data_IF_630878390968
#
_entry.id   IF_630878390968
#
_cell.length_a   1.000
_cell.length_b   1.000
_cell.length_c   1.000
_cell.angle_alpha   90.00
_cell.angle_beta   90.00
_cell.angle_gamma   90.00
#
_symmetry.space_group_name_H-M   'P 1'
#
loop_
_entity.id
_entity.type
_entity.pdbx_description
1 polymer ?
#
# COMPACT_ATOMS: atom_id res chain seq x y z
N UNK A 1 31.44 11.83 24.85
CA UNK A 1 31.56 10.98 26.14
C UNK A 1 31.50 9.56 25.18
N UNK A 2 32.53 8.64 26.14
CA UNK A 2 32.46 7.02 25.79
C UNK A 2 30.92 6.62 26.30
N UNK A 3 30.15 6.03 25.23
CA UNK A 3 28.68 5.27 25.90
C UNK A 3 29.50 3.75 26.34
N UNK A 4 28.88 3.54 27.42
CA UNK A 4 28.85 2.31 28.92
C UNK A 4 29.03 1.44 27.66
N UNK A 5 29.38 0.36 27.78
CA UNK A 5 29.86 -1.03 27.24
C UNK A 5 28.33 -2.36 27.58
N UNK A 6 27.36 -1.74 29.11
CA UNK A 6 26.24 -2.33 28.88
C UNK A 6 25.00 -1.43 28.14
N UNK A 7 25.09 -0.28 27.94
CA UNK A 7 24.05 0.35 26.69
C UNK A 7 24.51 0.07 25.20
N UNK A 8 25.63 -0.37 24.91
CA UNK A 8 26.23 -0.13 23.72
C UNK A 8 25.19 -2.43 23.68
N UNK A 9 25.81 -2.92 24.31
CA UNK A 9 25.22 -4.26 24.85
C UNK A 9 23.58 -4.42 24.09
N UNK A 10 22.65 -3.66 25.39
CA UNK A 10 20.77 -3.12 25.23
C UNK A 10 21.01 -3.34 24.13
N UNK A 11 21.64 -2.06 23.51
CA UNK A 11 21.42 -1.55 21.64
C UNK A 11 21.33 -2.72 20.92
N UNK A 12 22.39 -3.54 20.81
CA UNK A 12 22.43 -4.24 20.22
C UNK A 12 21.51 -5.44 20.35
N UNK A 13 21.28 -6.20 21.45
CA UNK A 13 20.22 -6.71 22.09
C UNK A 13 18.76 -6.74 21.26
N UNK A 14 18.49 -5.10 21.55
CA UNK A 14 17.15 -4.65 21.26
C UNK A 14 16.98 -4.72 19.41
N UNK A 15 17.93 -4.24 19.19
CA UNK A 15 18.44 -4.26 17.45
C UNK A 15 18.20 -5.51 16.73
N UNK A 16 18.70 -6.73 17.49
CA UNK A 16 18.70 -8.53 17.08
C UNK A 16 17.27 -9.01 17.44
N UNK A 17 16.63 -8.76 18.72
CA UNK A 17 15.27 -8.56 19.30
C UNK A 17 13.82 -8.47 18.36
N UNK A 18 14.13 -6.63 17.80
CA UNK A 18 13.43 -6.31 16.73
C UNK A 18 13.41 -7.25 15.30
N UNK A 19 14.93 -7.36 14.81
CA UNK A 19 15.14 -7.83 13.79
C UNK A 19 14.29 -9.45 13.76
N UNK A 20 14.53 -10.14 14.64
CA UNK A 20 14.02 -11.58 15.36
C UNK A 20 12.42 -11.58 14.91
N UNK A 21 11.94 -10.71 15.56
CA UNK A 21 10.30 -10.89 15.68
C UNK A 21 9.87 -10.20 14.01
N UNK A 22 10.81 -9.36 13.47
CA UNK A 22 10.43 -8.77 11.97
C UNK A 22 10.71 -10.19 11.34
N UNK A 23 11.98 -10.58 11.17
CA UNK A 23 12.00 -11.53 10.07
C UNK A 23 11.60 -13.02 10.35
N UNK A 24 11.50 -13.53 11.68
CA UNK A 24 10.54 -15.03 11.60
C UNK A 24 9.62 -15.07 10.78
N UNK A 25 8.57 -14.47 11.25
CA UNK A 25 7.03 -14.30 10.02
C UNK A 25 7.26 -13.96 8.65
N UNK A 26 8.32 -13.83 8.17
CA UNK A 26 8.62 -13.42 6.58
C UNK A 26 9.51 -14.67 6.26
N UNK A 27 10.57 -15.46 6.87
CA UNK A 27 11.09 -16.29 6.90
C UNK A 27 10.07 -17.83 6.86
N UNK A 28 9.36 -17.75 7.70
CA UNK A 28 7.49 -18.86 7.75
C UNK A 28 7.48 -18.65 6.77
N UNK A 29 6.57 -17.40 5.79
CA UNK A 29 6.26 -17.21 5.08
C UNK A 29 6.66 -18.05 3.58
N UNK A 30 7.87 -17.39 3.70
CA UNK A 30 9.23 -17.91 2.38
C UNK A 30 9.11 -19.65 2.79
N UNK A 31 9.61 -20.33 4.09
CA UNK A 31 9.26 -21.47 3.62
C UNK A 31 8.14 -21.73 3.36
N UNK A 32 6.90 -21.83 3.91
CA UNK A 32 5.72 -22.23 3.36
C UNK A 32 5.56 -21.98 1.84
N UNK A 33 6.17 -20.96 1.08
CA UNK A 33 5.77 -20.49 0.16
C UNK A 33 6.33 -22.01 -1.10
N UNK A 34 7.50 -22.59 -0.20
CA UNK A 34 8.13 -24.05 -0.95
C UNK A 34 7.26 -24.85 -0.66
N UNK A 35 7.06 -25.07 0.38
CA UNK A 35 6.41 -26.48 1.07
C UNK A 35 5.50 -27.58 0.26
N UNK A 36 5.59 -28.58 -0.08
CA UNK A 36 4.86 -29.36 -0.79
C UNK A 36 3.19 -29.39 0.18
N UNK A 37 2.63 -30.11 -0.27
CA UNK A 37 0.63 -30.01 0.08
C UNK A 37 1.11 -30.56 1.77
N UNK A 38 1.80 -31.49 1.56
CA UNK A 38 1.86 -32.68 2.77
C UNK A 38 2.40 -32.23 3.77
N UNK A 39 3.02 -30.94 3.83
CA UNK A 39 3.76 -30.42 4.80
C UNK A 39 2.99 -29.00 5.19
N UNK A 40 2.22 -28.62 4.73
CA UNK A 40 1.41 -27.53 4.91
C UNK A 40 0.62 -27.28 6.35
N UNK A 41 -0.24 -28.51 6.80
CA UNK A 41 -0.89 -28.57 7.91
C UNK A 41 -0.25 -30.06 9.42
N UNK A 42 1.28 -30.15 8.76
CA UNK A 42 2.10 -30.32 10.07
C UNK A 42 2.14 -29.82 11.20
N UNK A 43 1.94 -30.69 12.05
CA UNK A 43 1.88 -30.02 13.57
C UNK A 43 3.06 -30.57 14.47
N UNK A 44 3.10 -30.42 15.84
CA UNK A 44 3.76 -31.24 16.54
C UNK A 44 5.88 -31.40 16.41
N UNK A 45 5.27 -32.91 16.35
CA UNK A 45 6.63 -33.65 15.90
C UNK A 45 7.31 -32.95 14.65
N UNK A 46 6.17 -32.94 13.63
CA UNK A 46 6.25 -33.13 12.07
C UNK A 46 6.38 -31.39 11.67
N UNK A 47 6.41 -30.61 12.54
CA UNK A 47 6.40 -29.47 11.76
C UNK A 47 8.18 -28.86 11.55
N UNK A 48 8.34 -28.76 10.24
CA UNK A 48 9.72 -28.68 9.84
C UNK A 48 9.38 -27.02 9.88
N UNK A 49 10.22 -26.33 10.72
CA UNK A 49 10.43 -24.63 9.61
C UNK A 49 11.29 -25.05 8.14
N UNK A 50 11.33 -25.73 7.81
CA UNK A 50 12.43 -25.46 6.16
C UNK A 50 11.26 -26.67 5.22
N UNK A 51 11.39 -26.21 4.34
CA UNK A 51 10.64 -27.88 3.59
C UNK A 51 11.38 -28.65 3.55
N UNK A 52 10.96 -29.92 3.99
CA UNK A 52 12.23 -31.39 3.71
C UNK A 52 12.21 -31.21 1.84
N UNK A 53 11.18 -31.50 0.91
CA UNK A 53 11.16 -31.13 -0.08
C UNK A 53 10.90 -29.98 -0.85
N UNK A 54 11.60 -28.75 -1.36
CA UNK A 54 11.53 -27.72 -1.62
C UNK A 54 10.76 -27.93 -3.14
N UNK A 55 9.81 -26.95 -3.08
CA UNK A 55 8.81 -27.27 -4.89
C UNK A 55 8.89 -25.88 -5.07
N UNK A 56 8.63 -25.71 -6.26
CA UNK A 56 7.65 -25.04 -7.03
C UNK A 56 6.50 -24.88 -7.35
N UNK A 57 5.88 -25.91 -6.96
CA UNK A 57 4.43 -26.09 -7.22
C UNK A 57 3.21 -25.18 -6.80
N UNK A 58 3.28 -24.85 -5.57
CA UNK A 58 2.49 -23.55 -5.45
C UNK A 58 3.02 -22.27 -6.00
N UNK A 59 4.08 -22.22 -6.83
CA UNK A 59 4.14 -20.82 -7.83
C UNK A 59 3.27 -21.04 -8.73
N UNK A 60 3.90 -22.56 -10.14
CA UNK A 60 3.21 -22.85 -10.64
C UNK A 60 1.60 -23.11 -10.65
N UNK A 61 0.77 -23.41 -9.50
CA UNK A 61 -0.31 -23.56 -9.14
C UNK A 61 -1.26 -22.11 -9.37
N UNK A 62 -0.41 -20.74 -8.62
CA UNK A 62 -1.57 -20.13 -8.82
C UNK A 62 -1.22 -19.35 -10.08
N UNK A 63 -0.27 -19.78 -11.24
CA UNK A 63 -0.19 -19.28 -12.49
C UNK A 63 -1.02 -19.92 -13.24
N UNK A 64 -2.01 -21.15 -13.02
CA UNK A 64 -2.43 -21.93 -13.40
C UNK A 64 -1.90 -23.12 -14.32
N UNK A 65 -0.73 -23.20 -13.81
CA UNK A 65 0.17 -24.46 -14.21
C UNK A 65 0.18 -25.23 -12.97
N UNK A 66 -1.40 -26.12 -12.59
CA UNK A 66 -1.16 -27.25 -12.05
C UNK A 66 -0.08 -28.57 -12.17
N UNK A 67 0.06 -29.35 -11.85
CA UNK A 67 0.33 -30.30 -10.87
C UNK A 67 -0.41 -31.14 -10.31
N UNK A 68 -0.37 -32.08 -11.04
CA UNK A 68 -1.59 -33.16 -10.99
C UNK A 68 -2.32 -33.51 -9.02
N UNK A 69 -1.03 -33.03 -8.78
CA UNK A 69 -1.12 -33.41 -6.78
C UNK A 69 -1.98 -32.37 -6.28
N UNK A 70 -2.50 -31.13 -6.77
CA UNK A 70 -3.88 -30.44 -6.08
C UNK A 70 -4.99 -30.76 -6.54
N UNK A 71 -5.70 -31.13 -6.42
CA UNK A 71 -7.22 -31.70 -6.99
C UNK A 71 -8.21 -30.23 -7.02
N UNK A 72 -8.06 -29.30 -7.03
CA UNK A 72 -8.27 -28.23 -6.95
C UNK A 72 -8.31 -27.06 -8.33
N UNK A 73 -9.01 -27.48 -8.96
CA UNK A 73 -8.45 -26.33 -10.40
C UNK A 73 -9.11 -24.88 -10.13
N UNK A 74 -8.01 -24.11 -9.90
CA UNK A 74 -7.94 -22.64 -10.05
C UNK A 74 -8.84 -22.48 -10.84
N UNK A 75 -10.50 -21.41 -10.73
CA UNK A 75 -11.01 -20.98 -11.28
C UNK A 75 -10.44 -19.71 -12.40
N UNK A 76 -9.14 -19.26 -11.81
CA UNK A 76 -8.15 -18.31 -12.09
C UNK A 76 -7.15 -18.06 -11.46
N UNK A 77 -6.37 -17.73 -13.09
CA UNK A 77 -4.80 -17.11 -12.30
C UNK A 77 -4.97 -16.20 -11.29
N UNK A 78 -3.77 -15.66 -10.70
CA UNK A 78 -3.07 -14.59 -9.87
C UNK A 78 -2.75 -13.47 -10.84
N UNK A 79 -2.19 -13.82 -12.30
CA UNK A 79 -2.01 -12.96 -13.50
C UNK A 79 -2.96 -11.36 -13.27
N UNK A 80 -4.37 -11.79 -13.38
CA UNK A 80 -4.92 -11.05 -13.51
C UNK A 80 -5.54 -10.16 -12.04
N UNK A 81 -5.62 -10.78 -11.32
CA UNK A 81 -5.84 -10.09 -9.63
C UNK A 81 -4.77 -9.23 -9.52
N UNK A 82 -3.21 -9.28 -9.55
CA UNK A 82 -1.98 -8.45 -9.58
C UNK A 82 -2.13 -7.61 -10.62
N UNK A 83 -2.38 -7.62 -11.83
CA UNK A 83 -3.07 -6.21 -12.80
C UNK A 83 -4.31 -5.79 -12.31
N UNK A 84 -4.84 -6.00 -11.56
CA UNK A 84 -5.92 -5.31 -11.15
C UNK A 84 -5.79 -4.41 -9.96
N UNK A 85 -4.80 -5.26 -8.93
CA UNK A 85 -4.43 -4.00 -7.73
C UNK A 85 -3.46 -3.07 -8.58
N UNK A 86 -2.74 -3.58 -9.42
CA UNK A 86 -1.44 -2.86 -9.50
C UNK A 86 -2.47 -1.26 -10.33
N UNK A 87 -3.21 -1.54 -11.07
CA UNK A 87 -3.68 -0.80 -11.91
C UNK A 87 -4.92 0.51 -11.15
N UNK A 88 -5.73 -0.74 -10.39
CA UNK A 88 -6.53 -0.11 -9.16
C UNK A 88 -5.90 0.93 -8.09
N UNK A 89 -4.67 0.37 -7.51
CA UNK A 89 -4.28 1.37 -6.43
C UNK A 89 -2.79 2.13 -7.34
N UNK A 90 -2.72 2.02 -8.18
CA UNK A 90 -1.91 3.31 -8.80
C UNK A 90 -2.35 4.55 -9.74
N UNK A 91 -3.54 3.95 -9.82
CA UNK A 91 -4.63 5.17 -10.23
C UNK A 91 -5.32 5.88 -9.21
N UNK A 92 -5.83 4.99 -8.43
CA UNK A 92 -6.29 5.41 -6.97
C UNK A 92 -5.21 6.37 -6.18
N UNK A 93 -3.99 6.01 -6.43
CA UNK A 93 -3.01 7.18 -5.70
C UNK A 93 -2.78 8.16 -6.27
N UNK A 94 -2.74 7.94 -7.75
CA UNK A 94 -2.69 9.26 -8.44
C UNK A 94 -3.78 10.07 -8.34
N UNK A 95 -4.86 9.76 -8.22
CA UNK A 95 -6.11 10.60 -8.25
C UNK A 95 -6.02 11.25 -6.67
N UNK A 96 -5.64 10.33 -5.90
CA UNK A 96 -5.69 11.16 -4.49
C UNK A 96 -4.81 11.78 -4.29
N UNK A 97 -3.54 11.62 -4.62
CA UNK A 97 -2.35 12.73 -4.55
C UNK A 97 -2.33 14.04 -5.93
N UNK A 98 -3.15 13.76 -6.76
CA UNK A 98 -3.05 15.11 -7.57
C UNK A 98 -4.24 15.74 -6.65
N UNK A 99 -5.31 15.55 -6.40
CA UNK A 99 -6.35 16.03 -6.01
C UNK A 99 -5.92 16.75 -4.18
N UNK A 100 -5.68 15.84 -3.78
CA UNK A 100 -5.19 16.08 -1.78
C UNK A 100 -4.00 17.11 -2.34
N UNK A 101 -2.69 17.08 -3.03
CA UNK A 101 -1.62 17.91 -3.19
C UNK A 101 -2.37 19.40 -3.81
N UNK A 102 -3.00 19.37 -4.82
CA UNK A 102 -4.13 20.25 -4.73
C UNK A 102 -4.63 21.52 -3.95
N UNK A 103 -5.60 20.64 -3.27
CA UNK A 103 -6.34 20.99 -1.98
C UNK A 103 -5.51 21.50 -0.89
N UNK A 104 -4.46 20.30 -0.42
CA UNK A 104 -3.33 21.22 0.44
C UNK A 104 -2.67 21.96 0.27
N UNK A 105 -2.45 22.56 -1.33
CA UNK A 105 -1.67 23.99 -1.76
C UNK A 105 -2.59 24.80 -1.27
N UNK A 106 -3.36 25.00 -1.78
CA UNK A 106 -4.75 26.28 -2.10
C UNK A 106 -5.01 26.36 -0.83
N UNK A 107 -5.21 25.65 0.37
CA UNK A 107 -5.35 25.74 1.90
C UNK A 107 -4.51 26.42 2.42
N UNK A 108 -3.67 25.60 2.42
CA UNK A 108 -1.95 25.99 3.10
C UNK A 108 -1.41 27.81 2.48
N UNK A 109 -1.78 28.28 1.12
CA UNK A 109 -0.96 29.64 0.71
C UNK A 109 -2.06 30.77 0.82
N UNK A 110 -3.37 29.55 0.37
CA UNK A 110 -4.26 31.41 0.07
C UNK A 110 -5.36 31.00 1.15
N UNK A 111 -5.54 30.47 1.69
CA UNK A 111 -6.59 30.41 2.78
C UNK A 111 -7.72 29.75 2.60
N UNK A 112 -8.19 29.18 1.38
CA UNK A 112 -9.38 29.36 0.52
C UNK A 112 -9.83 27.56 1.17
N UNK A 113 -11.13 27.17 1.88
CA UNK A 113 -11.59 25.88 1.76
C UNK A 113 -11.19 25.99 3.35
N UNK A 114 -11.32 26.58 4.24
CA UNK A 114 -10.93 26.48 5.80
C UNK A 114 -12.00 25.51 6.34
N UNK A 115 -12.93 25.06 5.82
CA UNK A 115 -13.86 24.02 6.27
C UNK A 115 -13.87 23.05 5.48
N UNK A 116 -12.86 22.61 4.52
CA UNK A 116 -11.80 21.46 4.07
C UNK A 116 -11.64 20.23 4.78
N UNK A 117 -10.64 20.98 6.16
CA UNK A 117 -10.04 20.33 6.76
C UNK A 117 -10.97 19.25 7.93
N UNK A 118 -12.38 20.04 8.33
CA UNK A 118 -12.60 19.78 8.67
C UNK A 118 -13.61 17.99 7.97
N UNK A 119 -14.53 18.63 7.02
CA UNK A 119 -15.16 18.15 5.49
C UNK A 119 -13.85 16.20 5.84
N UNK A 120 -12.79 16.57 5.08
CA UNK A 120 -12.28 15.46 5.03
C UNK A 120 -12.08 14.92 6.12
N UNK A 121 -12.22 14.92 7.41
CA UNK A 121 -11.84 14.36 8.22
C UNK A 121 -13.11 13.77 8.83
N UNK A 122 -14.35 14.23 8.52
CA UNK A 122 -15.56 13.89 8.69
C UNK A 122 -16.08 12.63 8.23
N UNK A 123 -15.34 12.69 6.64
CA UNK A 123 -15.71 11.49 5.81
C UNK A 123 -15.05 10.55 6.50
N UNK A 124 -13.66 10.55 7.15
CA UNK A 124 -13.17 9.39 8.04
C UNK A 124 -13.76 8.77 8.78
N UNK A 125 -14.23 9.69 9.84
CA UNK A 125 -15.21 9.31 11.15
C UNK A 125 -16.52 8.01 10.72
N UNK A 126 -16.75 8.50 9.82
CA UNK A 126 -17.68 7.76 8.82
C UNK A 126 -17.58 6.28 9.25
N UNK A 127 -18.28 5.14 9.62
CA UNK A 127 -18.30 3.42 9.26
C UNK A 127 -17.82 3.45 7.72
N UNK A 128 -16.46 2.71 7.05
CA UNK A 128 -16.80 2.08 6.17
C UNK A 128 -17.86 1.53 5.22
N UNK A 129 -18.65 0.58 6.55
CA UNK A 129 -19.35 -0.29 5.42
C UNK A 129 -20.82 0.49 5.83
N UNK A 130 -20.75 1.26 6.14
CA UNK A 130 -22.13 2.28 6.01
C UNK A 130 -22.19 2.83 4.79
N UNK A 131 -21.24 3.28 4.57
CA UNK A 131 -21.27 4.30 3.32
C UNK A 131 -20.94 3.18 2.06
N UNK A 132 -20.07 2.23 2.07
CA UNK A 132 -20.27 1.04 1.21
C UNK A 132 -21.24 0.90 0.58
N UNK A 133 -22.72 0.12 1.20
CA UNK A 133 -23.58 0.14 1.02
C UNK A 133 -24.28 1.07 -0.62
N UNK A 134 -24.58 2.49 -0.26
CA UNK A 134 -25.10 3.56 -0.89
C UNK A 134 -23.65 3.50 -2.41
N UNK A 135 -22.64 3.23 -2.18
CA UNK A 135 -21.94 3.31 -3.20
C UNK A 135 -21.98 2.17 -4.12
N UNK A 136 -22.10 1.01 -3.50
CA UNK A 136 -22.57 -0.31 -4.21
C UNK A 136 -23.85 -0.53 -5.04
N UNK A 137 -24.60 0.25 -4.93
CA UNK A 137 -25.68 0.74 -5.69
C UNK A 137 -25.48 1.67 -6.91
N UNK A 138 -25.04 2.66 -6.36
CA UNK A 138 -24.68 3.74 -7.69
C UNK A 138 -23.58 2.78 -8.64
N UNK A 139 -22.46 2.22 -7.98
CA UNK A 139 -21.54 1.68 -8.80
C UNK A 139 -22.03 1.00 -9.65
N UNK A 140 -23.15 0.13 -9.18
CA UNK A 140 -24.04 -0.93 -10.24
C UNK A 140 -24.66 -0.19 -11.27
N UNK A 141 -25.26 0.96 -10.15
CA UNK A 141 -26.20 1.59 -11.68
C UNK A 141 -25.47 2.50 -13.03
N UNK A 142 -23.95 3.14 -12.67
CA UNK A 142 -23.23 3.37 -13.22
C UNK A 142 -22.18 2.16 -14.27
N UNK A 143 -22.74 1.41 -14.21
CA UNK A 143 -21.71 -0.26 -14.68
C UNK A 143 -20.59 0.19 -14.41
N UNK A 144 -19.94 0.48 -13.10
CA UNK A 144 -18.86 0.49 -12.71
C UNK A 144 -18.52 -0.53 -11.91
N UNK A 145 -19.49 -1.70 -11.49
CA UNK A 145 -18.91 -2.58 -10.58
C UNK A 145 -18.19 -3.76 -11.47
N UNK A 146 -17.22 -4.05 -10.69
CA UNK A 146 -16.36 -5.14 -11.18
C UNK A 146 -14.87 -4.44 -12.46
N UNK A 147 -15.20 -3.14 -12.01
CA UNK A 147 -13.49 -2.65 -13.25
C UNK A 147 -12.59 -2.25 -12.15
N UNK A 148 -11.51 -2.36 -13.05
CA UNK A 148 -10.42 -1.54 -12.20
C UNK A 148 -10.28 -0.15 -12.07
N UNK A 149 -11.10 0.49 -13.31
CA UNK A 149 -11.44 2.11 -13.02
C UNK A 149 -12.67 2.45 -11.75
N UNK A 150 -13.43 1.91 -11.79
CA UNK A 150 -14.45 2.24 -10.58
C UNK A 150 -14.23 1.70 -9.70
N UNK A 151 -12.86 1.11 -9.24
CA UNK A 151 -12.19 1.07 -7.90
C UNK A 151 -11.16 2.02 -7.72
N UNK A 152 -10.54 2.79 -8.85
CA UNK A 152 -9.97 3.07 -8.67
C UNK A 152 -10.00 4.79 -8.61
N UNK A 153 -11.35 5.04 -8.60
CA UNK A 153 -12.08 5.96 -8.53
C UNK A 153 -12.42 6.26 -6.18
N UNK A 154 -13.08 4.91 -6.40
CA UNK A 154 -13.00 4.76 -5.24
C UNK A 154 -12.02 4.91 -3.87
N UNK A 155 -11.19 4.07 -4.64
CA UNK A 155 -9.52 4.39 -3.78
C UNK A 155 -9.24 6.15 -3.72
N UNK A 156 -9.30 6.57 -4.90
CA UNK A 156 -8.94 8.00 -4.97
C UNK A 156 -9.23 8.86 -3.60
N UNK A 157 -10.79 8.61 -4.15
CA UNK A 157 -11.83 9.53 -3.06
C UNK A 157 -11.59 9.00 -1.89
N UNK A 158 -11.37 7.91 -1.43
CA UNK A 158 -11.67 7.56 0.67
C UNK A 158 -10.05 7.55 0.80
N UNK A 159 -8.71 7.36 0.04
CA UNK A 159 -7.57 7.95 0.18
C UNK A 159 -7.08 9.62 -0.29
N UNK A 160 -7.63 10.17 -0.56
CA UNK A 160 -8.08 11.33 -0.86
C UNK A 160 -7.72 12.59 0.45
N UNK A 161 -8.14 12.16 1.74
CA UNK A 161 -7.75 12.65 3.36
C UNK A 161 -6.68 12.68 3.45
N UNK A 162 -6.48 11.28 3.23
CA UNK A 162 -4.29 11.01 3.30
C UNK A 162 -3.73 11.71 2.63
N UNK A 163 -3.46 11.80 1.70
CA UNK A 163 -3.04 12.58 0.60
C UNK A 163 -2.67 14.08 0.68
N UNK A 164 -4.08 14.72 1.58
CA UNK A 164 -4.26 16.02 1.68
C UNK A 164 -3.69 16.36 2.55
N UNK A 165 -3.57 15.83 4.20
CA UNK A 165 -3.11 15.55 5.24
C UNK A 165 -1.61 15.57 5.28
N UNK A 166 -0.85 14.77 4.72
CA UNK A 166 0.59 15.14 4.34
C UNK A 166 0.79 15.69 3.74
N UNK A 167 0.42 16.42 2.29
CA UNK A 167 1.17 17.20 1.91
C UNK A 167 0.44 18.65 2.60
N UNK A 168 -0.52 18.42 3.37
CA UNK A 168 -0.52 19.79 4.21
C UNK A 168 0.60 20.47 5.14
N UNK A 169 0.81 18.92 5.68
CA UNK A 169 1.81 19.37 7.02
C UNK A 169 3.70 19.69 5.81
N UNK A 170 3.69 18.99 4.65
CA UNK A 170 4.43 19.84 4.23
C UNK A 170 4.54 21.09 3.78
N UNK A 171 3.58 21.62 3.02
CA UNK A 171 3.50 22.61 2.52
C UNK A 171 3.56 23.69 3.68
N UNK A 172 2.70 23.52 5.13
CA UNK A 172 2.79 24.63 6.69
C UNK A 172 4.16 24.76 6.61
N UNK A 173 5.01 24.02 6.45
CA UNK A 173 6.17 23.48 6.77
C UNK A 173 7.59 24.60 5.50
N UNK A 174 7.24 24.90 4.85
CA UNK A 174 7.86 25.29 3.70
C UNK A 174 7.57 26.98 3.69
N UNK A 175 9.16 27.33 4.00
CA UNK A 175 8.97 28.47 3.89
C UNK A 175 8.47 29.44 2.69
N UNK A 176 7.59 30.48 2.76
CA UNK A 176 6.76 31.08 1.73
C UNK A 176 7.87 32.33 1.36
N UNK A 177 8.43 32.79 1.28
CA UNK A 177 9.92 33.50 1.00
C UNK A 177 10.21 33.09 -0.68
N UNK A 178 10.12 31.76 -0.42
CA UNK A 178 10.81 30.90 -1.45
C UNK A 178 9.54 31.39 -3.07
N UNK A 179 8.54 30.99 -2.61
CA UNK A 179 7.69 31.31 -3.72
C UNK A 179 7.40 32.96 -3.70
N UNK A 180 7.27 34.09 -2.78
CA UNK A 180 6.90 35.14 -2.53
C UNK A 180 8.30 35.72 -3.73
N UNK A 181 9.53 35.04 -3.82
CA UNK A 181 10.64 35.94 -4.70
C UNK A 181 10.52 34.82 -6.21
N UNK A 182 9.79 33.84 -6.20
CA UNK A 182 9.25 33.84 -8.21
C UNK A 182 8.26 34.28 -8.08
N UNK A 183 7.26 34.98 -7.85
CA UNK A 183 6.47 36.30 -8.01
C UNK A 183 6.71 37.37 -8.28
N UNK A 184 7.89 38.19 -7.18
CA UNK A 184 8.53 38.89 -7.54
C UNK A 184 9.35 39.05 -9.06
N UNK A 185 9.62 38.03 -9.32
CA UNK A 185 10.40 37.93 -10.88
C UNK A 185 9.90 37.84 -11.86
N UNK A 186 8.10 38.17 -11.74
CA UNK A 186 7.45 37.95 -12.37
C UNK A 186 6.66 36.76 -12.69
N UNK A 187 6.77 35.55 -12.26
CA UNK A 187 6.27 34.57 -12.17
C UNK A 187 4.70 34.53 -11.84
N UNK A 188 4.38 33.79 -12.63
CA UNK A 188 2.51 33.42 -12.43
C UNK A 188 2.62 32.11 -11.28
N UNK A 189 1.60 32.57 -10.62
CA UNK A 189 1.08 31.29 -9.44
C UNK A 189 1.27 30.34 -9.73
N UNK A 190 1.11 29.57 -10.78
CA UNK A 190 0.91 28.41 -11.34
C UNK A 190 2.01 27.70 -11.99
N UNK A 191 3.04 29.09 -12.34
CA UNK A 191 4.59 28.60 -12.45
C UNK A 191 5.14 28.29 -11.55
N UNK A 192 4.77 28.99 -10.61
CA UNK A 192 5.61 29.01 -8.72
C UNK A 192 5.39 27.60 -8.48
N UNK A 193 4.21 27.10 -8.75
CA UNK A 193 3.52 26.05 -8.01
C UNK A 193 4.01 25.01 -8.75
N UNK A 194 4.54 24.79 -10.05
CA UNK A 194 4.27 23.72 -10.89
C UNK A 194 6.15 23.98 -11.09
N UNK A 195 6.94 24.83 -10.81
CA UNK A 195 8.39 25.05 -11.47
C UNK A 195 9.18 25.20 -10.18
N UNK A 196 8.52 25.60 -9.50
CA UNK A 196 9.40 26.09 -8.02
C UNK A 196 9.19 24.87 -6.72
N UNK A 197 7.50 25.12 -6.38
CA UNK A 197 7.20 24.41 -5.13
C UNK A 197 7.07 22.85 -5.10
N UNK A 198 6.71 22.65 -6.52
CA UNK A 198 6.26 20.89 -6.48
C UNK A 198 7.85 20.62 -6.78
N UNK A 199 8.61 20.77 -7.42
CA UNK A 199 10.04 20.21 -7.74
C UNK A 199 10.86 20.15 -6.03
N UNK A 200 10.33 21.10 -5.38
CA UNK A 200 11.27 21.07 -3.92
C UNK A 200 10.27 19.91 -3.02
N UNK A 201 9.00 19.58 -3.21
CA UNK A 201 8.17 18.96 -2.47
C UNK A 201 8.20 17.14 -3.22
N UNK A 202 9.35 16.51 -3.83
CA UNK A 202 9.15 15.55 -4.63
C UNK A 202 9.24 14.54 -3.67
N UNK A 203 10.42 14.76 -2.38
CA UNK A 203 10.51 13.97 -1.68
C UNK A 203 9.05 13.50 -0.23
N UNK A 204 8.75 14.72 -0.36
CA UNK A 204 7.33 14.21 0.94
C UNK A 204 6.43 13.94 -0.35
N UNK A 205 6.40 14.22 -1.63
CA UNK A 205 5.53 13.45 -2.68
C UNK A 205 5.72 12.25 -2.77
N UNK A 206 6.96 12.07 -3.21
CA UNK A 206 7.14 10.26 -3.20
C UNK A 206 7.20 9.61 -1.93
N UNK A 207 7.01 9.71 -0.74
CA UNK A 207 6.67 9.12 0.64
C UNK A 207 4.85 9.31 0.85
N UNK A 208 4.35 10.13 0.60
CA UNK A 208 3.07 10.30 0.67
C UNK A 208 2.53 9.06 -0.22
N UNK A 209 3.02 9.27 -1.67
CA UNK A 209 2.20 8.45 -2.52
C UNK A 209 2.35 7.28 -2.77
N UNK A 210 3.74 6.87 -1.70
CA UNK A 210 4.11 5.33 -1.52
C UNK A 210 2.95 4.83 -0.24
N UNK A 211 2.91 5.91 0.89
CA UNK A 211 1.69 5.62 1.67
C UNK A 211 0.23 5.10 0.92
N UNK A 212 -0.11 6.06 0.44
CA UNK A 212 -1.41 6.33 -0.18
C UNK A 212 -1.29 5.19 -0.77
N UNK A 213 -0.30 4.82 -2.10
CA UNK A 213 -0.29 3.33 -2.55
C UNK A 213 -0.39 2.18 -1.85
N UNK A 214 0.20 2.18 -1.01
CA UNK A 214 0.47 0.77 0.40
C UNK A 214 -0.96 1.02 1.25
N UNK A 215 -1.85 1.57 1.32
CA UNK A 215 -3.16 1.63 1.21
C UNK A 215 -4.37 1.30 0.69
N UNK A 216 -4.05 1.75 -0.71
CA UNK A 216 -4.93 0.98 -1.90
C UNK A 216 -4.17 -0.18 -1.88
N UNK A 217 -3.49 -0.86 -2.31
CA UNK A 217 -2.49 -2.12 -2.66
C UNK A 217 -3.08 -3.33 -1.54
N UNK A 218 -3.15 -2.60 -0.11
CA UNK A 218 -4.04 -3.77 0.52
C UNK A 218 -4.90 -3.64 1.17
N UNK A 219 -5.62 -3.37 0.64
CA UNK A 219 -7.21 -2.97 0.66
C UNK A 219 -7.97 -4.52 0.03
N UNK A 220 -8.67 -4.71 1.23
CA UNK A 220 -9.51 -6.31 1.28
C UNK A 220 -10.99 -5.79 1.01
N UNK A 221 -11.39 -4.64 1.97
CA UNK A 221 -13.24 -4.51 2.35
C UNK A 221 -13.87 -3.55 1.00
N UNK A 222 -13.15 -2.50 0.30
CA UNK A 222 -13.66 -2.13 -0.81
C UNK A 222 -13.56 -2.94 -1.84
N UNK A 223 -12.67 -3.52 -1.99
CA UNK A 223 -12.26 -4.54 -3.35
C UNK A 223 -13.44 -5.45 -3.23
N UNK A 224 -13.64 -5.98 -2.28
CA UNK A 224 -14.09 -7.23 -1.56
C UNK A 224 -15.90 -7.05 -2.60
N UNK A 225 -16.46 -5.72 -2.21
CA UNK A 225 -17.60 -5.80 -2.12
C UNK A 225 -17.86 -4.39 -4.20
N UNK A 226 -16.82 -3.96 -4.45
CA UNK A 226 -17.18 -3.49 -5.54
C UNK A 226 -16.81 -4.38 -6.78
N UNK A 227 -15.94 -5.88 -6.85
CA UNK A 227 -15.16 -6.70 -7.33
C UNK A 227 -15.95 -7.94 -7.18
N UNK A 228 -16.05 -8.25 -8.30
CA UNK A 228 -17.13 -10.20 -8.30
C UNK A 228 -16.12 -11.17 -8.88
N UNK A 229 -15.39 -11.11 -10.27
CA UNK A 229 -15.44 -11.75 -10.68
C UNK A 229 -14.38 -11.70 -11.86
N UNK A 230 -14.12 -10.46 -13.07
CA UNK A 230 -13.25 -9.55 -13.75
C UNK A 230 -11.84 -9.20 -13.16
N UNK A 231 -12.23 -8.33 -11.83
CA UNK A 231 -11.08 -7.51 -11.83
C UNK A 231 -10.96 -7.54 -10.30
N UNK A 232 -10.91 -8.75 -9.84
CA UNK A 232 -10.85 -8.97 -8.26
C UNK A 232 -9.25 -8.65 -7.83
N UNK A 233 -9.10 -7.79 -6.90
CA UNK A 233 -7.70 -7.76 -6.02
C UNK A 233 -7.11 -8.81 -5.66
N UNK A 234 -5.85 -8.82 -5.48
CA UNK A 234 -4.66 -9.97 -4.92
C UNK A 234 -4.91 -9.82 -3.26
N UNK A 235 -5.57 -9.20 -2.74
CA UNK A 235 -5.94 -9.47 -1.39
C UNK A 235 -7.37 -10.16 -1.05
N UNK A 236 -8.63 -9.75 -2.16
CA UNK A 236 -9.30 -10.68 -2.09
C UNK A 236 -9.37 -11.90 -2.94
N UNK A 237 -8.41 -12.10 -4.00
CA UNK A 237 -8.40 -12.81 -4.41
C UNK A 237 -7.35 -14.39 -3.28
N UNK A 238 -6.60 -13.76 -2.72
CA UNK A 238 -5.79 -14.55 -1.82
C UNK A 238 -6.76 -14.84 -0.57
N UNK A 239 -7.54 -14.16 -0.03
CA UNK A 239 -8.93 -14.78 0.84
C UNK A 239 -9.73 -16.01 -0.09
N UNK A 240 -9.78 -15.99 -1.08
CA UNK A 240 -10.30 -17.04 -1.86
C UNK A 240 -9.84 -18.30 -2.50
N UNK A 241 -8.63 -18.36 -1.84
CA UNK A 241 -7.88 -19.54 -2.06
C UNK A 241 -7.93 -20.31 -0.94
N UNK A 242 -9.01 -21.08 -0.81
CA UNK A 242 -9.58 -21.88 0.31
C UNK A 242 -10.30 -22.52 -0.51
N UNK A 243 -10.38 -24.04 0.30
CA UNK A 243 -11.22 -25.21 -0.45
C UNK A 243 -12.49 -25.97 0.02
N UNK A 244 -13.33 -26.51 0.09
CA UNK A 244 -14.32 -27.25 1.08
C UNK A 244 -13.67 -28.64 1.29
N UNK A 245 -12.83 -28.97 0.37
CA UNK A 245 -11.94 -30.49 0.68
C UNK A 245 -10.82 -30.61 0.91
N UNK A 246 -9.98 -29.14 0.52
CA UNK A 246 -8.78 -29.32 1.19
C UNK A 246 -8.26 -28.14 2.34
N UNK A 247 -9.30 -27.67 2.73
CA UNK A 247 -8.89 -26.43 3.98
C UNK A 247 -8.23 -25.26 3.25
N UNK A 248 -7.54 -24.56 3.95
CA UNK A 248 -6.40 -23.40 3.20
C UNK A 248 -5.36 -23.99 2.26
N UNK A 249 -5.15 -22.97 1.58
CA UNK A 249 -4.32 -23.94 0.41
C UNK A 249 -2.61 -23.02 1.06
N UNK A 250 -2.21 -23.02 1.72
CA UNK A 250 -1.30 -22.38 2.81
C UNK A 250 -0.05 -21.77 1.67
N UNK A 251 0.07 -23.33 1.38
CA UNK A 251 1.66 -22.96 0.00
C UNK A 251 1.28 -21.60 -0.65
N UNK A 252 0.45 -22.03 -1.47
CA UNK A 252 -0.40 -20.91 -2.30
C UNK A 252 -0.51 -19.99 -2.32
N UNK A 253 -1.05 -19.81 -1.02
CA UNK A 253 -1.32 -18.36 0.29
C UNK A 253 0.03 -17.32 0.06
N UNK A 254 1.04 -17.98 0.55
CA UNK A 254 2.53 -17.95 0.94
C UNK A 254 2.77 -17.12 -0.28
N UNK A 255 3.21 -18.54 -1.64
CA UNK A 255 3.45 -17.75 -2.64
C UNK A 255 3.10 -16.68 -3.58
N UNK A 256 1.67 -16.43 -3.28
CA UNK A 256 1.09 -15.07 -3.92
C UNK A 256 1.42 -13.94 -3.16
N UNK A 257 1.54 -14.36 -1.14
CA UNK A 257 2.03 -12.93 -0.63
C UNK A 257 3.16 -12.64 -0.76
N UNK A 258 4.27 -13.50 -0.88
CA UNK A 258 5.86 -13.20 -1.42
C UNK A 258 5.68 -12.48 -2.52
N UNK A 259 4.67 -12.83 -3.58
CA UNK A 259 4.95 -11.61 -5.12
C UNK A 259 4.32 -10.97 -4.85
N UNK A 260 2.86 -10.56 -4.01
CA UNK A 260 2.33 -9.02 -3.53
C UNK A 260 2.84 -8.26 -2.82
N UNK A 261 4.15 -8.77 -2.14
CA UNK A 261 5.32 -7.86 -1.25
C UNK A 261 5.96 -7.11 -2.21
N UNK A 262 6.38 -7.52 -3.48
CA UNK A 262 7.02 -7.17 -4.30
C UNK A 262 6.54 -5.57 -4.71
N UNK A 263 6.03 -5.43 -5.40
CA UNK A 263 5.23 -3.46 -5.78
C UNK A 263 5.78 -2.63 -4.69
N UNK A 264 5.25 -2.67 -3.30
CA UNK A 264 5.59 -2.02 -2.23
C UNK A 264 6.62 -1.95 -1.96
N UNK A 265 7.39 -3.04 -1.82
CA UNK A 265 9.05 -3.29 -1.82
C UNK A 265 10.16 -2.62 -2.62
N UNK A 266 9.56 -2.43 -3.82
CA UNK A 266 9.89 -1.77 -4.85
C UNK A 266 10.08 -0.35 -4.95
N UNK A 267 8.99 -0.23 -4.72
CA UNK A 267 8.42 1.45 -4.62
C UNK A 267 9.27 2.03 -3.15
N UNK A 268 8.94 1.28 -2.13
CA UNK A 268 9.99 1.34 -1.11
C UNK A 268 11.56 1.44 -0.90
N UNK A 269 12.17 1.05 -1.67
CA UNK A 269 13.65 1.02 -1.91
C UNK A 269 13.90 1.86 -3.02
N UNK A 270 13.16 2.39 -4.00
CA UNK A 270 13.29 3.69 -4.64
C UNK A 270 13.01 4.63 -3.76
N UNK A 271 12.20 4.79 -3.37
CA UNK A 271 12.05 6.20 -2.21
C UNK A 271 12.79 6.17 -1.37
N UNK A 272 13.14 5.24 -0.67
CA UNK A 272 14.09 5.48 0.37
C UNK A 272 15.20 6.41 0.73
N UNK A 273 16.17 6.80 -0.53
CA UNK A 273 16.75 7.68 -0.91
C UNK A 273 16.12 9.08 -0.42
N UNK A 274 15.26 9.69 -0.92
CA UNK A 274 14.72 10.65 -0.57
C UNK A 274 13.90 11.05 0.55
N UNK A 275 13.72 9.53 1.72
CA UNK A 275 13.09 9.41 2.83
C UNK A 275 14.28 9.99 3.66
N UNK A 276 15.68 9.63 4.06
CA UNK A 276 16.41 9.87 4.38
C UNK A 276 17.18 11.38 4.32
N UNK A 277 16.54 12.15 3.58
CA UNK A 277 17.00 13.35 3.44
C UNK A 277 16.14 14.62 3.76
N UNK A 278 14.47 13.87 3.50
CA UNK A 278 13.48 14.94 4.41
C UNK A 278 13.53 14.53 6.26
N UNK A 279 14.34 13.72 6.54
CA UNK A 279 14.50 13.51 7.99
C UNK A 279 15.15 14.04 8.81
N UNK A 280 16.22 14.52 7.96
CA UNK A 280 17.20 15.37 8.68
C UNK A 280 17.01 16.82 8.60
N UNK A 281 16.01 17.28 7.35
CA UNK A 281 15.54 18.81 7.68
C UNK A 281 15.26 19.11 9.19
N UNK A 282 14.03 17.92 9.42
CA UNK A 282 13.38 18.08 10.65
C UNK A 282 14.70 18.40 12.46
N UNK A 283 15.27 17.65 11.96
CA UNK A 283 16.28 17.33 13.15
C UNK A 283 17.24 19.03 13.12
N UNK A 284 16.78 19.62 12.48
CA UNK A 284 18.39 20.97 12.51
C UNK A 284 17.23 22.17 13.01
N UNK A 285 15.98 21.83 13.78
CA UNK A 285 15.36 22.92 13.98
C UNK A 285 15.69 23.12 15.94
N UNK A 286 16.45 22.91 16.27
CA UNK A 286 16.78 22.71 17.86
C UNK A 286 18.18 23.56 17.94
#
# INVERSE_FOLDING_TARGET
MKRSVSFELFRYAAILLALAVTLIPILWMVSMAFKPVGEWSATGADLTWWPQNPTLSNFRFIFGQSDSSLIVALDRTAMKPILSSLLSASFGTLIAMTAGTAAAYGLSRFGSGQNLPLALTQLRLFPPMAVMIPVMIMWAFLKLTDTWWGLALVYGIVTLPFAFWLMKTFFDDMPREIEEAGLVEGCSRWRVFTRITLPMMRAPLASAALFVFILNWSDYLIALLLTTREWVTVPVYMASLSSSMTGQLYGAKAALGLIAAVPPVIMGIAIQRHLVRGLTFGALKQ
#
